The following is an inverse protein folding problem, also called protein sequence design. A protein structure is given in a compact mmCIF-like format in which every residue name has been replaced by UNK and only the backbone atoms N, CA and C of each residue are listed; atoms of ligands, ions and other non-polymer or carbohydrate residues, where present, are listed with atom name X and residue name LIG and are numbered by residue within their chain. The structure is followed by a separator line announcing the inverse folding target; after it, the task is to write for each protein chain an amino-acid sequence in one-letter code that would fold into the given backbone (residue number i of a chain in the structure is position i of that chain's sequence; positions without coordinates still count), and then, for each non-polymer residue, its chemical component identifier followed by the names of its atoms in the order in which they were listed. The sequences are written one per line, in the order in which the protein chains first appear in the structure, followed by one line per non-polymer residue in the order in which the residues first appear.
data_IF_255385578844
#
_entry.id   IF_255385578844
#
_cell.length_a   1.000
_cell.length_b   1.000
_cell.length_c   1.000
_cell.angle_alpha   90.00
_cell.angle_beta   90.00
_cell.angle_gamma   90.00
#
_symmetry.space_group_name_H-M   'P 1'
#
loop_
_entity.id
_entity.type
_entity.pdbx_description
1 polymer ?
#
# COMPACT_ATOMS: atom_id res chain seq x y z
N UNK A 1 -54.94 20.99 -48.63
CA UNK A 1 -55.83 22.10 -49.17
C UNK A 1 -55.69 23.36 -48.35
N UNK A 2 -55.38 24.47 -49.57
CA UNK A 2 -54.67 25.58 -48.80
C UNK A 2 -56.26 26.58 -48.11
N UNK A 3 -55.93 27.98 -47.58
CA UNK A 3 -56.23 28.80 -47.40
C UNK A 3 -55.76 29.09 -45.62
N UNK A 4 -55.15 30.33 -45.18
CA UNK A 4 -54.86 31.70 -46.12
C UNK A 4 -54.90 32.95 -45.05
N UNK A 5 -54.38 34.11 -45.17
CA UNK A 5 -54.54 34.97 -44.61
C UNK A 5 -53.60 35.85 -43.63
N UNK A 6 -52.89 36.74 -44.60
CA UNK A 6 -51.51 37.75 -43.86
C UNK A 6 -52.42 39.03 -43.34
N UNK A 7 -51.67 39.34 -42.26
CA UNK A 7 -51.57 41.01 -42.31
C UNK A 7 -51.51 41.41 -41.37
N UNK A 8 -50.29 42.22 -41.18
CA UNK A 8 -50.09 43.87 -40.62
C UNK A 8 -49.70 43.75 -39.34
N UNK A 9 -49.36 44.87 -38.63
CA UNK A 9 -48.14 45.96 -38.61
C UNK A 9 -47.58 46.60 -37.46
N UNK A 10 -46.72 47.53 -37.25
CA UNK A 10 -46.60 48.13 -36.40
C UNK A 10 -45.89 48.09 -34.98
N UNK A 11 -44.97 48.04 -35.16
CA UNK A 11 -43.53 49.64 -34.45
C UNK A 11 -44.32 50.36 -33.08
N UNK A 12 -42.46 49.72 -32.48
CA UNK A 12 -42.01 51.11 -31.34
C UNK A 12 -42.90 51.58 -29.93
N UNK A 13 -42.35 51.89 -28.92
CA UNK A 13 -40.88 51.65 -28.40
C UNK A 13 -41.54 51.93 -26.66
N UNK A 14 -40.04 52.03 -26.36
CA UNK A 14 -40.18 52.12 -24.65
C UNK A 14 -40.47 51.43 -23.41
N UNK A 15 -39.07 50.92 -23.12
CA UNK A 15 -38.92 50.51 -21.86
C UNK A 15 -38.76 51.94 -20.36
N UNK A 16 -38.33 51.03 -19.42
CA UNK A 16 -37.91 50.18 -18.64
C UNK A 16 -38.53 49.57 -17.72
N UNK A 17 -38.70 48.43 -16.78
CA UNK A 17 -38.67 48.04 -15.13
C UNK A 17 -37.81 47.35 -15.14
N UNK A 18 -36.55 46.72 -14.29
CA UNK A 18 -35.72 46.04 -13.85
C UNK A 18 -36.16 45.32 -12.88
N UNK A 19 -35.90 43.80 -13.12
CA UNK A 19 -35.86 42.93 -12.41
C UNK A 19 -34.39 41.84 -12.71
N UNK A 20 -33.99 42.23 -11.82
CA UNK A 20 -32.33 41.59 -11.67
C UNK A 20 -32.54 39.89 -11.72
N UNK A 21 -32.16 39.22 -12.75
CA UNK A 21 -31.58 38.18 -12.78
C UNK A 21 -29.97 38.04 -11.93
N UNK A 22 -29.61 38.35 -10.81
CA UNK A 22 -28.70 38.08 -10.36
C UNK A 22 -28.09 36.42 -10.28
N UNK A 23 -26.99 35.94 -10.63
CA UNK A 23 -26.68 34.28 -9.90
C UNK A 23 -27.14 33.34 -10.71
N UNK A 24 -26.42 32.00 -11.28
CA UNK A 24 -25.25 31.56 -10.15
C UNK A 24 -24.60 30.86 -11.40
N UNK A 25 -23.77 31.19 -11.84
CA UNK A 25 -21.86 30.79 -12.44
C UNK A 25 -20.71 30.61 -12.02
N UNK A 26 -20.43 30.95 -10.77
CA UNK A 26 -19.41 31.31 -9.99
C UNK A 26 -19.10 30.14 -8.62
N UNK A 27 -20.44 29.46 -8.29
CA UNK A 27 -20.69 28.98 -6.92
C UNK A 27 -20.10 27.62 -6.85
N UNK A 28 -19.15 27.18 -8.02
CA UNK A 28 -18.92 25.59 -8.41
C UNK A 28 -17.59 25.75 -7.67
N UNK A 29 -16.71 26.50 -8.34
CA UNK A 29 -14.87 26.78 -8.37
C UNK A 29 -14.74 27.24 -6.67
N UNK A 30 -15.71 28.25 -6.04
CA UNK A 30 -15.09 29.23 -4.80
C UNK A 30 -15.82 27.90 -3.83
N UNK A 31 -16.70 26.85 -4.25
CA UNK A 31 -16.82 25.89 -3.16
C UNK A 31 -16.03 24.89 -2.95
N UNK A 32 -15.37 24.62 -4.15
CA UNK A 32 -14.61 23.77 -4.13
C UNK A 32 -13.07 24.06 -3.49
N UNK A 33 -12.73 25.17 -4.03
CA UNK A 33 -11.51 26.07 -3.63
C UNK A 33 -11.40 25.97 -1.61
N UNK A 34 -12.94 26.38 -1.49
CA UNK A 34 -13.10 26.27 -0.14
C UNK A 34 -13.00 25.14 1.00
N UNK A 35 -13.26 23.72 0.11
CA UNK A 35 -13.66 22.20 0.43
C UNK A 35 -12.03 22.27 0.24
N UNK A 36 -11.17 22.14 -0.87
CA UNK A 36 -9.94 21.80 -0.59
C UNK A 36 -8.81 22.63 0.62
N UNK A 37 -8.93 23.85 0.95
CA UNK A 37 -8.72 24.80 2.11
C UNK A 37 -8.98 23.99 3.38
N UNK A 38 -10.36 23.53 3.90
CA UNK A 38 -10.41 22.88 4.64
C UNK A 38 -9.92 21.75 5.33
N UNK A 39 -10.11 21.03 3.64
CA UNK A 39 -9.46 19.43 3.56
C UNK A 39 -7.50 19.62 4.06
N UNK A 40 -7.17 20.19 3.35
CA UNK A 40 -5.41 20.85 3.73
C UNK A 40 -5.35 21.22 5.41
N UNK A 41 -6.17 22.28 5.86
CA UNK A 41 -6.05 22.53 7.26
C UNK A 41 -6.15 21.36 8.42
N UNK A 42 -7.30 20.28 7.56
CA UNK A 42 -7.67 19.10 8.75
C UNK A 42 -6.11 18.35 8.50
N UNK A 43 -5.81 17.58 7.19
CA UNK A 43 -4.64 17.01 6.93
C UNK A 43 -3.42 17.45 7.83
N UNK A 44 -3.26 19.10 7.91
CA UNK A 44 -2.14 19.91 8.28
C UNK A 44 -2.38 19.31 9.98
N UNK A 45 -3.45 19.65 10.61
CA UNK A 45 -4.00 19.46 11.96
C UNK A 45 -3.58 18.02 12.21
N UNK A 46 -3.55 16.89 11.87
CA UNK A 46 -3.43 15.47 11.89
C UNK A 46 -2.53 15.06 11.88
N UNK A 47 -1.43 15.99 10.73
CA UNK A 47 0.09 15.77 10.83
C UNK A 47 0.83 16.87 11.76
N UNK A 48 0.39 17.41 12.13
CA UNK A 48 1.14 18.20 13.23
C UNK A 48 0.41 17.82 14.44
N UNK A 49 -0.65 16.62 14.89
CA UNK A 49 -0.53 16.52 16.31
C UNK A 49 0.23 15.09 16.30
N UNK A 50 1.61 15.28 17.68
CA UNK A 50 2.01 14.45 17.60
C UNK A 50 1.81 13.22 17.94
N UNK A 51 2.15 12.18 17.28
CA UNK A 51 1.51 10.51 17.62
C UNK A 51 0.47 10.13 16.86
N UNK A 52 -0.33 11.01 16.64
CA UNK A 52 -1.38 10.89 15.94
C UNK A 52 -1.64 9.76 14.59
N UNK A 53 -0.66 10.11 13.61
CA UNK A 53 -0.49 9.47 12.37
C UNK A 53 0.41 8.19 12.41
N UNK A 54 0.98 8.59 13.87
CA UNK A 54 1.61 6.91 13.97
C UNK A 54 0.64 6.29 14.39
N UNK A 55 0.14 6.48 15.14
CA UNK A 55 -1.34 5.78 16.27
C UNK A 55 -2.01 4.87 15.04
N UNK A 56 -2.50 6.27 13.71
CA UNK A 56 -3.37 5.56 12.62
C UNK A 56 -2.80 4.78 11.92
N UNK A 57 -1.37 4.75 12.04
CA UNK A 57 -0.72 3.96 10.74
C UNK A 57 -0.59 2.64 11.35
N UNK A 58 -0.34 2.56 12.86
CA UNK A 58 -0.23 1.07 13.56
C UNK A 58 -1.45 0.08 12.98
N UNK A 59 -2.52 0.60 13.27
CA UNK A 59 -3.56 0.13 12.64
C UNK A 59 -4.20 0.02 11.31
N UNK A 60 -3.61 0.44 10.34
CA UNK A 60 -3.86 0.73 8.66
C UNK A 60 -3.46 -0.67 8.33
N UNK A 61 -4.26 -1.68 7.81
CA UNK A 61 -3.12 -2.73 6.29
C UNK A 61 -2.79 -2.06 5.62
N UNK A 62 -1.44 -2.34 5.11
CA UNK A 62 -0.68 -1.10 4.00
C UNK A 62 -1.16 -1.41 2.75
N UNK A 63 -2.19 -1.96 2.04
CA UNK A 63 -3.01 -1.60 1.13
C UNK A 63 -3.96 -0.77 1.37
N UNK A 64 -4.88 -0.18 2.31
CA UNK A 64 -4.99 0.93 3.01
C UNK A 64 -4.39 2.28 3.01
N UNK A 65 -2.80 2.00 3.97
CA UNK A 65 -1.86 3.52 4.05
C UNK A 65 -0.93 3.72 3.09
N UNK A 66 -1.21 2.93 1.83
CA UNK A 66 -0.69 3.57 0.23
C UNK A 66 -1.64 4.18 -0.48
N UNK A 67 -2.93 3.97 0.18
CA UNK A 67 -3.97 5.04 -0.38
C UNK A 67 -4.16 6.47 0.28
N UNK A 68 -3.41 6.73 1.52
CA UNK A 68 -3.13 7.83 1.69
C UNK A 68 -2.73 9.07 1.04
N UNK A 69 -2.83 10.19 0.81
CA UNK A 69 -2.11 10.97 0.66
C UNK A 69 -0.32 11.08 0.79
N UNK A 70 0.24 11.41 -0.29
CA UNK A 70 1.42 10.78 -0.28
C UNK A 70 2.43 11.45 0.73
N UNK A 71 2.42 12.94 1.08
CA UNK A 71 2.45 13.64 2.04
C UNK A 71 2.47 13.09 4.00
N UNK A 72 1.08 12.23 3.79
CA UNK A 72 1.02 11.66 4.85
C UNK A 72 1.91 10.14 5.07
N UNK A 73 1.81 9.80 4.55
CA UNK A 73 3.10 8.27 4.03
C UNK A 73 4.12 8.32 4.35
N UNK A 74 4.49 9.98 3.80
CA UNK A 74 6.17 10.19 3.90
C UNK A 74 6.68 10.26 5.39
N UNK A 75 5.79 10.67 6.39
CA UNK A 75 5.59 11.39 7.46
C UNK A 75 5.33 9.95 8.35
N UNK A 76 4.68 9.00 8.47
CA UNK A 76 4.22 7.46 8.92
C UNK A 76 4.50 6.47 8.96
N UNK A 77 5.88 6.60 7.15
CA UNK A 77 6.32 5.44 7.34
C UNK A 77 7.46 4.86 7.88
N UNK A 78 8.43 5.20 8.51
CA UNK A 78 9.45 5.45 9.06
C UNK A 78 8.85 4.32 10.54
N UNK A 79 7.92 5.13 11.01
CA UNK A 79 7.23 4.43 12.36
C UNK A 79 6.80 3.25 12.49
N UNK A 80 6.22 2.51 11.12
CA UNK A 80 5.92 1.34 10.95
C UNK A 80 7.01 -0.07 11.24
N UNK A 81 6.59 -0.31 12.22
CA UNK A 81 7.29 -1.91 12.58
C UNK A 81 6.74 -3.00 12.15
N UNK A 82 5.77 -3.26 11.14
CA UNK A 82 5.22 -4.44 11.38
C UNK A 82 4.57 -4.52 10.20
N UNK A 83 5.43 -5.24 8.86
CA UNK A 83 4.50 -5.72 7.62
C UNK A 83 3.67 -7.07 7.71
N UNK A 84 2.63 -6.80 7.54
CA UNK A 84 1.58 -8.30 7.21
C UNK A 84 1.05 -8.21 5.36
N UNK A 85 1.77 -9.43 4.43
CA UNK A 85 1.28 -9.54 3.25
C UNK A 85 0.54 -10.63 3.66
N UNK A 86 -1.15 -10.57 3.28
CA UNK A 86 -1.84 -11.32 4.03
C UNK A 86 -2.89 -11.80 2.29
N UNK A 87 -3.46 -12.49 2.48
CA UNK A 87 -4.61 -13.14 1.59
C UNK A 87 -5.85 -13.12 2.27
N UNK A 88 -5.90 -13.19 3.05
CA UNK A 88 -7.04 -13.36 4.26
C UNK A 88 -8.64 -12.94 3.77
N UNK A 89 -8.16 -11.55 3.22
CA UNK A 89 -9.53 -11.07 2.48
C UNK A 89 -9.26 -10.56 1.15
N UNK A 90 -10.14 -10.13 0.19
CA UNK A 90 -9.99 -10.35 -1.19
C UNK A 90 -9.83 -9.15 -1.83
N UNK A 91 -9.73 -7.99 -0.80
CA UNK A 91 -8.90 -6.49 -1.07
C UNK A 91 -7.28 -6.30 -0.48
N UNK A 92 -7.03 -7.01 0.31
CA UNK A 92 -5.50 -7.19 0.82
C UNK A 92 -4.79 -8.18 -0.63
N UNK A 93 -5.64 -9.53 -0.99
CA UNK A 93 -4.98 -10.45 -1.85
C UNK A 93 -5.20 -9.96 -3.59
N UNK A 94 -6.22 -9.18 -3.65
CA UNK A 94 -5.90 -8.32 -5.21
C UNK A 94 -4.93 -7.54 -5.11
N UNK A 95 -4.42 -6.54 -3.72
CA UNK A 95 -3.25 -5.61 -3.94
C UNK A 95 -1.96 -6.04 -3.56
N UNK A 96 -1.71 -6.97 -3.18
CA UNK A 96 -0.91 -7.79 -2.78
C UNK A 96 -0.44 -8.63 -4.17
N UNK A 97 -1.25 -9.31 -4.72
CA UNK A 97 -0.57 -9.86 -6.24
C UNK A 97 -0.37 -9.28 -7.44
N UNK A 98 -1.72 -7.95 -6.85
CA UNK A 98 -1.23 -7.00 -8.51
C UNK A 98 -0.16 -6.14 -8.38
N UNK A 99 0.19 -5.88 -6.73
CA UNK A 99 1.55 -4.76 -6.50
C UNK A 99 2.36 -4.75 -7.27
N UNK A 100 3.30 -3.41 -8.08
CA UNK A 100 4.35 -3.26 -8.81
C UNK A 100 5.61 -3.55 -7.89
N UNK A 101 6.82 -4.64 -8.16
CA UNK A 101 7.89 -4.65 -7.55
C UNK A 101 8.77 -3.08 -7.50
N UNK A 102 8.53 -2.70 -8.39
CA UNK A 102 9.35 -1.28 -7.96
C UNK A 102 8.90 -0.31 -6.86
N UNK A 103 7.15 -0.27 -7.05
CA UNK A 103 6.42 0.30 -5.20
C UNK A 103 7.05 -0.42 -4.38
N UNK A 104 7.24 -1.96 -4.29
CA UNK A 104 7.34 -2.56 -3.01
C UNK A 104 8.90 -1.98 -2.41
N UNK A 105 9.79 -2.13 -3.72
CA UNK A 105 11.05 -1.78 -3.30
C UNK A 105 11.30 -0.29 -2.35
N UNK A 106 10.58 1.01 -3.58
CA UNK A 106 10.12 2.35 -2.50
C UNK A 106 9.25 2.13 -1.27
N UNK A 107 8.69 1.44 -1.00
CA UNK A 107 7.87 1.55 0.13
C UNK A 107 8.78 0.51 0.90
N UNK A 108 9.47 0.08 1.19
CA UNK A 108 10.21 -1.27 1.82
C UNK A 108 11.39 -0.12 2.08
N UNK A 109 11.95 0.54 1.09
CA UNK A 109 13.42 1.39 1.37
C UNK A 109 12.87 2.58 2.32
N UNK A 110 11.46 2.84 2.83
CA UNK A 110 10.98 3.57 4.12
C UNK A 110 10.66 3.26 5.30
N UNK A 111 10.39 1.94 5.63
CA UNK A 111 10.35 1.18 6.57
C UNK A 111 11.35 1.26 7.41
N UNK A 112 12.06 2.37 7.60
CA UNK A 112 13.18 2.06 8.19
C UNK A 112 13.05 1.33 9.71
N UNK A 113 11.83 1.39 10.26
CA UNK A 113 12.02 0.81 11.88
C UNK A 113 11.25 -0.50 11.61
N UNK A 114 11.30 -1.57 10.46
CA UNK A 114 10.72 -2.62 10.63
C UNK A 114 11.24 -3.67 11.24
N UNK A 115 10.78 -4.27 12.34
CA UNK A 115 10.92 -5.51 13.46
C UNK A 115 10.16 -6.79 12.87
N UNK A 116 9.25 -6.41 12.24
CA UNK A 116 8.82 -7.86 12.16
C UNK A 116 8.33 -7.91 10.90
N UNK A 117 8.19 -9.22 9.74
CA UNK A 117 7.26 -9.37 8.28
C UNK A 117 6.56 -10.50 8.46
N UNK A 118 5.23 -10.68 8.15
CA UNK A 118 4.40 -11.86 8.10
C UNK A 118 3.85 -11.90 6.73
N UNK A 119 4.29 -13.51 5.85
CA UNK A 119 3.54 -13.62 4.66
C UNK A 119 2.66 -14.94 5.11
N UNK A 120 1.25 -14.20 4.92
CA UNK A 120 -0.58 -14.88 4.87
C UNK A 120 -0.40 -15.58 3.95
N UNK A 121 0.18 -16.91 3.19
CA UNK A 121 -0.50 -17.42 2.61
C UNK A 121 -1.67 -18.00 2.18
N UNK A 122 -2.54 -17.82 0.84
CA UNK A 122 -3.73 -19.23 0.77
C UNK A 122 -3.23 -20.43 0.75
N UNK A 123 -3.95 -21.02 1.33
CA UNK A 123 -3.68 -23.25 1.36
C UNK A 123 -3.69 -23.22 -0.20
N UNK A 124 -2.78 -24.38 -0.21
CA UNK A 124 -1.95 -25.04 -1.36
C UNK A 124 -1.35 -24.07 -2.53
N UNK A 125 -0.55 -22.74 -1.82
CA UNK A 125 0.04 -21.94 -2.57
C UNK A 125 0.42 -20.99 -1.73
N UNK A 126 1.79 -21.86 -1.20
CA UNK A 126 3.12 -21.49 -0.01
C UNK A 126 3.97 -20.24 -0.55
N UNK A 127 4.09 -20.44 -2.04
CA UNK A 127 4.77 -19.11 -2.78
C UNK A 127 4.38 -17.99 -3.10
N UNK A 128 3.06 -17.74 -2.81
CA UNK A 128 2.13 -16.52 -3.14
C UNK A 128 2.73 -15.37 -2.61
N UNK A 129 2.52 -14.60 -3.42
CA UNK A 129 3.44 -13.33 -3.31
C UNK A 129 5.16 -13.27 -2.41
N UNK A 130 5.78 -14.28 -3.08
CA UNK A 130 7.28 -14.71 -2.52
C UNK A 130 7.90 -13.49 -2.37
N UNK A 131 7.74 -13.07 -3.64
CA UNK A 131 8.91 -12.13 -4.41
C UNK A 131 8.47 -10.69 -3.85
N UNK A 132 7.41 -10.58 -3.51
CA UNK A 132 6.85 -9.47 -2.91
C UNK A 132 7.46 -9.15 -1.32
N UNK A 133 7.33 -10.16 -0.72
CA UNK A 133 8.28 -10.64 0.86
C UNK A 133 9.29 -10.93 0.38
N UNK A 134 10.44 -11.02 -0.35
CA UNK A 134 11.47 -10.69 -0.69
C UNK A 134 12.17 -9.38 -0.83
N UNK A 135 11.43 -8.72 -1.59
CA UNK A 135 11.59 -7.17 -2.06
C UNK A 135 11.46 -6.65 -0.76
N UNK A 136 10.75 -6.69 -0.11
CA UNK A 136 9.95 -5.88 1.04
C UNK A 136 11.13 -5.94 2.41
N UNK A 137 12.07 -7.17 2.48
CA UNK A 137 12.73 -7.04 3.30
C UNK A 137 14.01 -6.54 2.76
N UNK A 138 14.80 -6.96 1.55
CA UNK A 138 15.64 -6.67 1.20
C UNK A 138 15.66 -4.86 0.06
N UNK A 139 14.76 -4.35 0.30
CA UNK A 139 14.60 -3.18 0.17
C UNK A 139 14.31 -2.45 1.56
N UNK A 140 14.16 -2.65 2.68
CA UNK A 140 13.82 -2.38 4.08
C UNK A 140 15.49 -2.49 4.21
N UNK A 141 16.39 -2.82 3.96
CA UNK A 141 18.03 -3.38 4.02
C UNK A 141 18.43 -2.17 3.32
N UNK A 142 18.09 -2.02 1.78
CA UNK A 142 18.93 -1.32 1.24
C UNK A 142 18.27 0.16 1.76
N UNK A 143 17.24 0.48 2.38
CA UNK A 143 16.68 1.45 2.76
C UNK A 143 17.43 2.33 3.95
N UNK A 144 17.51 1.32 4.54
CA UNK A 144 18.05 1.86 5.90
C UNK A 144 19.69 2.12 4.95
N UNK A 145 20.36 1.55 4.69
CA UNK A 145 21.64 1.59 4.07
C UNK A 145 21.96 2.80 3.28
N UNK A 146 21.04 2.86 2.72
CA UNK A 146 21.24 4.68 2.06
C UNK A 146 20.80 5.55 2.93
N UNK A 147 19.81 5.65 3.99
CA UNK A 147 19.87 6.40 4.87
C UNK A 147 21.08 6.41 6.32
N UNK A 148 22.13 5.53 5.84
CA UNK A 148 23.72 5.66 7.20
C UNK A 148 22.80 4.64 8.31
N UNK A 149 21.87 4.28 8.83
CA UNK A 149 21.46 3.47 9.91
C UNK A 149 22.30 2.74 10.11
N UNK A 150 23.15 2.15 11.17
CA UNK A 150 23.43 1.35 12.15
C UNK A 150 22.60 0.64 12.70
N UNK A 151 23.21 -1.12 12.45
CA UNK A 151 22.52 -2.14 12.95
C UNK A 151 21.20 -2.45 11.98
N UNK A 152 20.31 -4.07 12.34
CA UNK A 152 19.62 -4.01 11.76
C UNK A 152 18.15 -3.39 13.07
N UNK A 153 16.81 -3.77 12.30
CA UNK A 153 16.03 -3.78 13.23
C UNK A 153 14.93 -4.95 13.12
N UNK A 154 14.64 -5.55 11.99
CA UNK A 154 14.21 -6.42 11.28
C UNK A 154 14.60 -7.90 12.60
N UNK A 155 13.51 -8.43 13.40
CA UNK A 155 14.09 -9.71 14.54
C UNK A 155 13.44 -10.95 13.72
N UNK A 156 12.19 -10.61 13.53
CA UNK A 156 11.04 -11.49 12.84
C UNK A 156 10.64 -11.74 11.51
N UNK A 157 10.89 -13.16 11.24
CA UNK A 157 10.47 -13.28 9.75
C UNK A 157 9.40 -14.41 10.24
N UNK A 158 8.08 -14.60 9.71
CA UNK A 158 7.04 -15.56 9.90
C UNK A 158 6.48 -15.86 8.56
N UNK A 159 6.26 -16.63 7.98
CA UNK A 159 5.64 -17.62 6.94
C UNK A 159 4.42 -18.33 7.21
N UNK A 160 3.31 -18.16 7.54
CA UNK A 160 2.40 -18.62 7.92
C UNK A 160 0.69 -19.18 7.40
N UNK A 161 0.35 -20.32 6.89
CA UNK A 161 -0.95 -20.82 6.23
C UNK A 161 -2.10 -19.69 7.12
N UNK A 162 -2.89 -18.80 5.94
CA UNK A 162 -3.48 -17.76 6.83
C UNK A 162 -5.02 -18.05 6.05
N UNK A 163 -5.15 -18.46 5.06
CA UNK A 163 -6.40 -18.13 4.22
C UNK A 163 -6.57 -19.16 3.81
N UNK A 164 -8.12 -20.28 3.67
CA UNK A 164 -8.36 -21.41 3.46
C UNK A 164 -9.83 -20.57 2.26
N UNK A 165 -9.26 -20.81 1.30
CA UNK A 165 -9.86 -20.03 -0.26
C UNK A 165 -11.01 -21.36 -0.70
N UNK A 166 -11.91 -21.18 -0.66
CA UNK A 166 -12.86 -21.93 -1.73
C UNK A 166 -13.52 -21.02 -2.20
N UNK A 167 -14.05 -22.37 -3.39
CA UNK A 167 -14.57 -21.49 -5.17
C UNK A 167 -14.43 -21.11 -5.87
N UNK A 168 -14.49 -19.67 -6.26
CA UNK A 168 -14.71 -18.51 -7.32
C UNK A 168 -13.09 -18.00 -6.28
N UNK A 169 -12.87 -17.59 -5.05
CA UNK A 169 -11.77 -17.48 -4.27
C UNK A 169 -10.31 -17.63 -4.59
N UNK A 170 -10.72 -19.10 -4.96
CA UNK A 170 -9.65 -20.07 -4.85
C UNK A 170 -9.11 -19.65 -6.53
N UNK A 171 -9.61 -19.63 -7.99
CA UNK A 171 -9.35 -19.61 -9.19
C UNK A 171 -8.77 -17.92 -8.89
N UNK A 172 -9.13 -17.04 -7.87
CA UNK A 172 -8.32 -15.51 -8.65
C UNK A 172 -7.25 -15.51 -8.00
N UNK A 173 -6.83 -16.41 -7.38
CA UNK A 173 -5.05 -16.63 -6.75
C UNK A 173 -4.27 -16.33 -7.72
N UNK A 174 -3.82 -15.31 -8.01
CA UNK A 174 -2.53 -14.78 -8.88
C UNK A 174 -1.05 -15.08 -7.95
N UNK A 175 0.19 -15.07 -9.33
CA UNK A 175 1.38 -14.60 -8.42
C UNK A 175 2.09 -15.90 -7.52
N UNK A 176 1.25 -17.28 -7.87
CA UNK A 176 1.38 -18.14 -6.54
C UNK A 176 3.10 -18.95 -6.91
N UNK A 177 3.60 -18.58 -7.84
CA UNK A 177 5.21 -18.86 -7.95
C UNK A 177 5.75 -17.85 -8.47
N UNK A 178 5.99 -16.58 -8.23
CA UNK A 178 6.77 -15.81 -8.91
C UNK A 178 7.97 -15.95 -8.79
N UNK A 179 8.59 -15.06 -10.16
CA UNK A 179 10.30 -15.74 -9.96
C UNK A 179 10.77 -14.41 -8.84
N UNK A 180 11.70 -15.13 -8.31
CA UNK A 180 12.51 -14.21 -7.03
C UNK A 180 13.06 -12.96 -7.88
N UNK A 181 13.26 -11.63 -7.88
CA UNK A 181 14.33 -10.63 -7.88
C UNK A 181 15.99 -11.30 -8.18
N UNK A 182 16.44 -11.03 -8.48
CA UNK A 182 18.40 -11.18 -8.41
C UNK A 182 18.93 -11.28 -7.35
N UNK A 183 19.47 -11.74 -6.90
CA UNK A 183 20.07 -11.93 -5.54
C UNK A 183 20.92 -10.10 -5.42
N UNK A 184 20.73 -9.25 -4.15
CA UNK A 184 21.54 -8.15 -4.26
C UNK A 184 22.79 -8.63 -3.87
N UNK A 185 23.40 -7.71 -4.69
CA UNK A 185 25.28 -7.51 -4.45
C UNK A 185 25.69 -6.33 -3.31
N UNK A 186 26.37 -6.07 -2.45
CA UNK A 186 26.80 -7.33 -1.55
C UNK A 186 25.50 -8.12 -1.37
N UNK A 187 25.43 -9.09 -0.68
CA UNK A 187 24.79 -9.87 0.08
C UNK A 187 24.37 -9.33 1.51
N UNK A 188 23.18 -8.99 1.90
CA UNK A 188 22.55 -8.16 3.22
C UNK A 188 22.69 -8.88 4.24
N UNK A 189 23.15 -8.12 4.95
CA UNK A 189 23.13 -8.66 6.79
C UNK A 189 22.18 -8.22 7.32
N UNK A 190 21.25 -8.68 7.88
CA UNK A 190 20.01 -9.28 8.84
C UNK A 190 20.67 -9.26 10.23
N UNK A 191 21.36 -8.22 10.77
CA UNK A 191 22.19 -8.08 12.00
C UNK A 191 21.16 -8.29 13.13
N UNK A 192 19.43 -7.77 13.49
CA UNK A 192 19.25 -8.17 14.13
C UNK A 192 18.24 -9.74 14.16
N UNK A 193 18.00 -10.32 13.15
CA UNK A 193 16.82 -10.84 12.95
C UNK A 193 17.33 -12.46 13.62
N UNK A 194 16.42 -12.45 14.76
CA UNK A 194 16.60 -13.31 15.67
C UNK A 194 15.54 -14.52 15.24
N UNK A 195 14.31 -14.82 14.53
CA UNK A 195 13.58 -15.94 14.42
C UNK A 195 13.21 -15.81 12.76
N UNK A 196 13.21 -17.22 12.29
CA UNK A 196 12.50 -17.46 11.37
C UNK A 196 11.47 -18.56 11.36
N UNK A 197 10.22 -18.89 11.33
CA UNK A 197 9.50 -19.35 11.30
C UNK A 197 8.48 -19.72 10.29
N UNK A 198 7.97 -20.65 10.27
CA UNK A 198 7.22 -21.43 9.17
C UNK A 198 7.38 -21.65 8.12
N UNK A 199 8.79 -21.78 7.68
CA UNK A 199 9.37 -22.31 6.94
C UNK A 199 9.28 -23.63 6.39
N UNK A 200 8.96 -23.87 4.61
CA UNK A 200 8.29 -25.10 4.27
C UNK A 200 9.42 -25.66 2.86
N UNK A 201 9.33 -26.78 2.33
CA UNK A 201 10.23 -26.71 1.24
C UNK A 201 9.87 -26.22 0.10
N UNK A 202 9.04 -25.63 0.20
CA UNK A 202 8.61 -24.40 -1.30
C UNK A 202 9.32 -22.97 -1.04
N UNK A 203 10.02 -22.74 0.39
CA UNK A 203 10.23 -21.40 0.56
C UNK A 203 11.79 -21.69 0.33
N UNK A 204 12.64 -22.72 -0.20
CA UNK A 204 14.15 -22.84 -0.14
C UNK A 204 14.28 -21.43 -1.56
N UNK A 205 13.91 -20.91 -1.87
CA UNK A 205 14.58 -19.76 -2.40
C UNK A 205 14.78 -18.64 -1.41
N UNK A 206 14.21 -18.63 -0.21
CA UNK A 206 15.28 -17.77 0.65
C UNK A 206 16.54 -18.29 0.98
N UNK A 207 17.11 -19.65 0.83
CA UNK A 207 18.27 -20.10 0.92
C UNK A 207 19.12 -19.39 0.51
N UNK A 208 18.70 -19.57 -1.29
CA UNK A 208 19.42 -18.61 -2.35
C UNK A 208 19.76 -17.36 -2.07
N UNK A 209 18.98 -16.58 -0.97
CA UNK A 209 19.15 -15.04 -1.29
C UNK A 209 21.01 -14.56 -0.93
N UNK A 210 21.55 -15.81 -0.21
CA UNK A 210 22.68 -15.42 0.55
C UNK A 210 22.38 -14.45 1.88
N UNK A 211 21.74 -14.49 2.27
CA UNK A 211 20.85 -13.31 3.36
C UNK A 211 22.57 -13.88 4.53
N UNK A 212 23.15 -12.66 5.50
CA UNK A 212 23.65 -12.68 6.86
C UNK A 212 23.13 -12.43 7.72
N UNK A 213 22.92 -13.44 8.45
CA UNK A 213 21.85 -13.65 9.86
C UNK A 213 22.72 -13.81 10.73
N UNK A 214 23.59 -13.22 11.72
CA UNK A 214 24.55 -13.09 12.95
C UNK A 214 23.99 -13.90 13.80
N UNK A 215 22.78 -12.90 13.96
CA UNK A 215 22.22 -13.17 15.51
C UNK A 215 21.09 -14.08 15.21
N UNK A 216 21.00 -14.54 14.25
CA UNK A 216 19.71 -16.05 14.50
C UNK A 216 19.84 -16.60 15.25
N UNK A 217 19.24 -17.03 15.94
CA UNK A 217 18.59 -18.25 17.14
C UNK A 217 17.82 -19.03 16.69
N UNK A 218 16.56 -19.06 16.34
CA UNK A 218 15.73 -19.39 15.65
C UNK A 218 14.91 -20.12 14.86
N UNK A 219 15.42 -21.31 14.34
CA UNK A 219 14.63 -21.50 12.76
C UNK A 219 13.70 -22.62 13.10
N UNK A 220 12.10 -22.09 12.60
CA UNK A 220 11.04 -23.24 12.46
C UNK A 220 11.14 -23.75 10.86
N UNK A 221 10.67 -25.04 10.90
CA UNK A 221 10.73 -25.78 9.63
C UNK A 221 9.32 -26.82 9.99
N UNK A 222 8.50 -26.46 9.24
CA UNK A 222 7.43 -27.61 8.60
C UNK A 222 7.59 -28.38 7.26
N UNK A 223 6.90 -29.32 7.74
CA UNK A 223 6.92 -30.37 6.02
C UNK A 223 8.47 -30.87 5.79
N UNK A 224 9.22 -30.42 6.40
CA UNK A 224 10.71 -31.17 6.01
C UNK A 224 11.08 -32.52 5.38
N UNK A 225 10.23 -33.61 6.36
CA UNK A 225 10.44 -35.24 6.24
C UNK A 225 9.51 -35.69 5.60
N UNK A 226 8.12 -35.10 5.31
CA UNK A 226 7.01 -35.48 4.12
C UNK A 226 7.10 -36.47 3.03
#
# INVERSE_FOLDING_TARGET
MEGGGQSRSSRRDDAPAAAAAAGVAGGGDEERQRRAERESRFCKKISDTEGLVSYMMAFLPINLMVQLAKSVWQHGAPDLSDVTISAATEEERSFWQHVHLAFVNELAARLTHLTSITLRYPDWFPCWCFDVFVAMIEGHIAGRRAANMQGGTLHTITIEQGARLTGTARQTVARTHPPLPPPPTPAPTLNALTTISGLTRDHQGLADRRWEMPSLAFVEQEEWDS
#
